data_IF_274851583860
#
_entry.id   IF_274851583860
#
_cell.length_a   1.000
_cell.length_b   1.000
_cell.length_c   1.000
_cell.angle_alpha   90.00
_cell.angle_beta   90.00
_cell.angle_gamma   90.00
#
_symmetry.space_group_name_H-M   'P 1'
#
loop_
_entity.id
_entity.type
_entity.pdbx_description
1 polymer ?
#
# COMPACT_ATOMS: atom_id res chain seq x y z
N UNK A 1 -14.88 -6.24 -20.06
CA UNK A 1 -15.92 -5.05 -20.47
C UNK A 1 -16.58 -4.49 -19.43
N UNK A 2 -16.82 -3.32 -19.82
CA UNK A 2 -17.18 -2.08 -19.36
C UNK A 2 -18.53 -1.44 -20.16
N UNK A 3 -19.57 -1.03 -18.80
CA UNK A 3 -20.63 -0.49 -19.36
C UNK A 3 -20.66 0.97 -18.67
N UNK A 4 -20.81 2.13 -19.11
CA UNK A 4 -21.16 3.29 -19.00
C UNK A 4 -22.77 3.83 -19.28
N UNK A 5 -23.56 4.13 -18.22
CA UNK A 5 -24.93 4.84 -19.03
C UNK A 5 -24.49 6.21 -18.30
N UNK A 6 -25.99 7.16 -18.97
CA UNK A 6 -25.62 8.31 -19.33
C UNK A 6 -26.20 9.31 -17.62
N UNK A 7 -26.53 8.41 -17.20
CA UNK A 7 -27.01 8.68 -15.81
C UNK A 7 -25.64 8.76 -15.01
N UNK A 8 -24.22 8.30 -15.05
CA UNK A 8 -23.12 8.21 -14.35
C UNK A 8 -22.60 6.48 -13.79
N UNK A 9 -23.95 5.74 -13.95
CA UNK A 9 -24.07 4.57 -13.34
C UNK A 9 -23.01 3.59 -14.46
N UNK A 10 -22.32 2.75 -14.02
CA UNK A 10 -21.28 2.00 -14.87
C UNK A 10 -21.26 0.41 -14.23
N UNK A 11 -21.07 -0.07 -15.04
CA UNK A 11 -21.13 -1.82 -14.64
C UNK A 11 -19.60 -2.56 -15.26
N UNK A 12 -19.10 -3.22 -14.20
CA UNK A 12 -18.11 -4.11 -14.85
C UNK A 12 -17.85 -5.50 -14.70
N UNK A 13 -17.34 -6.33 -15.88
CA UNK A 13 -17.27 -7.90 -15.96
C UNK A 13 -16.29 -8.32 -16.91
N UNK A 14 -16.21 -9.35 -16.97
CA UNK A 14 -15.04 -10.12 -17.94
C UNK A 14 -15.98 -10.30 -19.59
N UNK A 15 -14.51 -10.06 -20.10
CA UNK A 15 -15.50 -10.47 -21.54
C UNK A 15 -15.41 -12.28 -21.84
N UNK A 16 -17.10 -12.20 -23.06
CA UNK A 16 -17.57 -13.45 -23.31
C UNK A 16 -18.53 -14.22 -21.93
N UNK A 17 -18.71 -13.96 -20.98
CA UNK A 17 -19.67 -13.79 -19.95
C UNK A 17 -21.16 -13.84 -19.67
N UNK A 18 -21.29 -13.00 -20.79
CA UNK A 18 -22.85 -12.28 -20.94
C UNK A 18 -23.56 -11.37 -19.90
N UNK A 19 -22.59 -11.54 -18.42
CA UNK A 19 -23.30 -10.60 -17.17
C UNK A 19 -22.07 -9.66 -16.81
N UNK A 20 -22.65 -8.52 -16.28
CA UNK A 20 -21.71 -7.80 -15.56
C UNK A 20 -21.63 -8.21 -14.18
N UNK A 21 -21.00 -8.16 -13.13
CA UNK A 21 -20.69 -8.84 -12.24
C UNK A 21 -20.61 -7.97 -10.90
N UNK A 22 -20.07 -6.35 -11.44
CA UNK A 22 -20.38 -5.40 -10.38
C UNK A 22 -20.97 -4.07 -11.06
N UNK A 23 -22.06 -3.33 -10.37
CA UNK A 23 -22.87 -2.36 -10.73
C UNK A 23 -22.33 -1.61 -9.43
N UNK A 24 -22.21 -0.51 -10.18
CA UNK A 24 -21.62 0.66 -9.37
C UNK A 24 -22.45 1.44 -8.27
N UNK A 25 -21.68 1.77 -7.22
CA UNK A 25 -22.26 2.93 -5.96
C UNK A 25 -22.73 3.94 -6.31
N UNK A 26 -22.74 4.82 -5.67
CA UNK A 26 -22.53 6.42 -5.68
C UNK A 26 -21.11 6.88 -5.82
N UNK A 27 -21.29 7.70 -6.23
CA UNK A 27 -20.07 8.48 -6.10
C UNK A 27 -19.43 9.24 -4.40
N UNK A 28 -18.56 9.57 -3.66
CA UNK A 28 -18.93 9.58 -2.17
C UNK A 28 -17.63 11.12 -2.03
N UNK A 29 -17.88 12.06 -1.55
CA UNK A 29 -16.94 12.64 -1.03
C UNK A 29 -17.79 13.08 0.51
N UNK A 30 -16.99 13.26 1.22
CA UNK A 30 -16.72 13.40 2.57
C UNK A 30 -16.01 15.30 2.63
N UNK A 31 -16.80 16.47 3.43
CA UNK A 31 -16.40 17.47 3.79
C UNK A 31 -17.37 18.25 4.81
N UNK A 32 -16.27 18.72 5.66
CA UNK A 32 -17.17 19.38 7.07
C UNK A 32 -17.62 18.29 7.85
N UNK A 33 -17.53 17.08 7.80
CA UNK A 33 -17.75 16.19 8.47
C UNK A 33 -19.48 15.00 7.72
N UNK A 34 -19.79 15.68 7.00
CA UNK A 34 -20.85 15.23 6.18
C UNK A 34 -20.58 14.49 5.33
N UNK A 35 -21.04 13.54 4.97
CA UNK A 35 -21.10 12.61 3.62
C UNK A 35 -21.83 13.43 2.07
N UNK A 36 -21.43 12.95 1.15
CA UNK A 36 -21.84 13.85 0.18
C UNK A 36 -21.80 12.52 -1.24
N UNK A 37 -23.31 12.35 -1.40
CA UNK A 37 -23.14 11.09 -2.27
C UNK A 37 -24.26 11.39 -3.52
N UNK A 38 -24.07 10.79 -4.61
CA UNK A 38 -25.11 10.96 -5.85
C UNK A 38 -26.40 10.19 -4.86
N UNK A 39 -26.58 8.97 -4.59
CA UNK A 39 -27.52 8.76 -4.19
C UNK A 39 -28.38 9.17 -3.68
N UNK A 40 -28.12 9.95 -2.52
CA UNK A 40 -28.85 10.97 -1.54
C UNK A 40 -29.09 12.29 -1.88
N UNK A 41 -27.94 12.73 -3.43
CA UNK A 41 -28.66 13.88 -4.29
C UNK A 41 -27.34 14.96 -3.50
N UNK A 42 -26.50 14.97 -2.18
CA UNK A 42 -25.28 15.27 -1.96
C UNK A 42 -24.63 16.05 -2.93
N UNK A 43 -24.24 14.86 -3.87
CA UNK A 43 -23.18 15.39 -4.83
C UNK A 43 -24.21 14.94 -6.24
N UNK A 44 -23.87 16.12 -7.41
CA UNK A 44 -24.44 16.37 -8.97
C UNK A 44 -23.52 15.61 -9.46
N UNK A 45 -23.86 15.10 -10.17
CA UNK A 45 -23.23 14.96 -11.54
C UNK A 45 -23.96 16.26 -12.63
N UNK A 46 -22.83 17.32 -12.74
CA UNK A 46 -22.61 17.93 -13.64
C UNK A 46 -22.47 17.59 -15.04
N UNK A 47 -21.78 17.29 -15.80
CA UNK A 47 -21.01 16.13 -16.97
C UNK A 47 -20.55 15.29 -17.35
N UNK A 48 -20.89 14.23 -18.08
CA UNK A 48 -19.94 13.61 -17.89
C UNK A 48 -19.40 13.38 -19.53
N UNK A 49 -18.61 12.88 -20.06
CA UNK A 49 -17.65 12.89 -21.61
C UNK A 49 -16.78 12.22 -21.69
N UNK A 50 -17.26 10.27 -22.77
CA UNK A 50 -16.78 9.88 -23.41
C UNK A 50 -15.84 11.13 -23.91
N UNK A 51 -14.71 10.75 -23.49
CA UNK A 51 -13.73 12.53 -24.04
C UNK A 51 -11.93 11.90 -24.61
N UNK A 52 -11.09 10.97 -24.36
CA UNK A 52 -10.11 10.86 -24.75
C UNK A 52 -9.68 9.84 -24.93
N UNK A 53 -8.32 9.48 -25.91
CA UNK A 53 -8.18 8.27 -25.86
C UNK A 53 -6.70 8.76 -26.28
N UNK A 54 -5.80 7.99 -25.79
CA UNK A 54 -3.78 7.87 -25.94
C UNK A 54 -3.20 6.43 -25.44
N UNK A 55 -2.07 6.85 -25.42
CA UNK A 55 -1.40 6.02 -25.54
C UNK A 55 -0.11 5.80 -24.01
N UNK A 56 -0.30 5.14 -23.42
CA UNK A 56 0.57 5.06 -21.86
C UNK A 56 1.39 3.69 -21.81
N UNK A 57 1.88 3.41 -20.68
CA UNK A 57 2.63 2.33 -20.53
C UNK A 57 1.85 1.27 -20.49
N UNK A 58 0.52 1.23 -20.36
CA UNK A 58 -0.55 0.02 -20.35
C UNK A 58 -0.72 -0.45 -22.12
N UNK A 59 -0.46 0.65 -22.70
CA UNK A 59 -1.04 0.59 -23.96
C UNK A 59 -1.90 1.94 -24.57
N UNK A 60 -3.04 1.61 -25.45
CA UNK A 60 -4.17 2.02 -26.23
C UNK A 60 -5.37 2.41 -25.03
N UNK A 61 -5.41 3.61 -24.89
CA UNK A 61 -6.54 3.46 -23.50
C UNK A 61 -7.98 4.59 -24.32
N UNK A 62 -8.65 4.55 -23.39
CA UNK A 62 -9.57 5.67 -23.63
C UNK A 62 -10.41 5.72 -22.43
N UNK A 63 -11.08 7.01 -22.21
CA UNK A 63 -11.65 7.43 -20.66
C UNK A 63 -13.22 7.95 -20.46
N UNK A 64 -13.87 7.96 -19.52
CA UNK A 64 -15.01 9.00 -19.43
C UNK A 64 -14.63 9.61 -18.22
N UNK A 65 -14.88 10.77 -18.37
CA UNK A 65 -15.00 11.68 -17.57
C UNK A 65 -15.76 12.09 -16.76
N UNK A 66 -16.30 11.50 -15.43
CA UNK A 66 -17.66 12.00 -14.86
C UNK A 66 -16.76 13.89 -14.16
N UNK A 67 -17.78 14.94 -13.76
CA UNK A 67 -17.53 15.66 -12.88
C UNK A 67 -18.66 16.24 -12.18
N UNK A 68 -18.61 15.91 -11.10
CA UNK A 68 -19.37 16.15 -9.70
C UNK A 68 -18.84 17.27 -8.89
N UNK A 69 -19.95 18.03 -8.62
CA UNK A 69 -20.03 19.39 -7.48
C UNK A 69 -21.18 19.91 -6.97
N UNK A 70 -20.38 20.64 -5.35
CA UNK A 70 -21.42 20.83 -4.68
C UNK A 70 -20.59 21.81 -3.80
N UNK A 71 -21.29 22.85 -3.39
CA UNK A 71 -20.88 23.60 -2.71
C UNK A 71 -19.39 24.47 -2.29
N UNK A 72 -18.42 24.72 -3.30
CA UNK A 72 -17.31 24.20 -3.85
C UNK A 72 -16.64 23.06 -3.71
N UNK A 73 -16.90 21.90 -3.71
CA UNK A 73 -16.41 20.44 -3.63
C UNK A 73 -16.60 20.45 -5.12
N UNK A 74 -15.68 19.72 -5.35
CA UNK A 74 -15.09 19.11 -6.69
C UNK A 74 -14.53 17.82 -6.18
N UNK A 75 -15.06 17.12 -7.74
CA UNK A 75 -14.16 15.63 -7.76
C UNK A 75 -14.49 15.64 -9.45
N UNK A 76 -13.11 15.33 -9.48
CA UNK A 76 -13.12 14.63 -10.98
C UNK A 76 -12.69 12.84 -11.35
N UNK A 77 -13.59 12.34 -11.20
CA UNK A 77 -13.67 10.80 -11.53
C UNK A 77 -13.13 10.46 -12.86
N UNK A 78 -12.55 9.38 -13.16
CA UNK A 78 -12.05 8.88 -14.60
C UNK A 78 -12.31 7.47 -14.76
N UNK A 79 -13.09 6.77 -15.77
CA UNK A 79 -12.81 5.55 -15.95
C UNK A 79 -11.74 5.22 -17.51
N UNK A 80 -10.71 4.57 -16.69
CA UNK A 80 -9.71 4.36 -17.87
C UNK A 80 -9.78 2.77 -18.50
N UNK A 81 -10.22 2.29 -19.59
CA UNK A 81 -9.80 1.41 -20.28
C UNK A 81 -9.23 1.12 -21.25
N UNK A 82 -8.62 -0.31 -21.32
CA UNK A 82 -7.40 -0.59 -22.21
C UNK A 82 -8.20 -1.49 -23.40
N UNK A 83 -8.93 -1.32 -24.14
CA UNK A 83 -9.52 -2.50 -25.02
C UNK A 83 -8.69 -3.43 -25.64
N UNK A 84 -8.01 -2.40 -26.52
CA UNK A 84 -6.78 -3.43 -27.64
C UNK A 84 -6.01 -4.27 -27.01
N UNK A 85 -4.85 -3.64 -25.87
CA UNK A 85 -4.06 -3.83 -25.17
C UNK A 85 -3.82 -4.38 -23.73
N UNK A 86 -4.89 -4.54 -22.83
CA UNK A 86 -5.38 -5.04 -22.04
C UNK A 86 -6.80 -4.87 -21.46
N UNK A 87 -7.60 -5.80 -21.90
CA UNK A 87 -9.22 -5.46 -22.19
C UNK A 87 -9.43 -5.89 -20.66
N UNK A 88 -9.07 -6.88 -20.12
CA UNK A 88 -9.42 -7.42 -18.84
C UNK A 88 -8.94 -6.39 -17.74
N UNK A 89 -8.66 -4.97 -17.87
CA UNK A 89 -8.35 -4.18 -16.39
C UNK A 89 -9.39 -3.12 -16.91
N UNK A 90 -9.31 -2.51 -16.02
CA UNK A 90 -10.37 -0.95 -15.62
C UNK A 90 -9.22 0.04 -14.31
N UNK A 91 -8.74 1.10 -15.14
CA UNK A 91 -8.13 2.00 -14.17
C UNK A 91 -9.18 3.35 -13.48
N UNK A 92 -9.19 3.56 -12.42
CA UNK A 92 -10.25 4.41 -11.76
C UNK A 92 -9.18 5.27 -11.33
N UNK A 93 -9.68 6.37 -11.54
CA UNK A 93 -8.98 7.81 -10.98
C UNK A 93 -9.50 8.79 -10.20
N UNK A 94 -9.13 9.31 -9.60
CA UNK A 94 -10.32 10.45 -8.38
C UNK A 94 -8.89 11.53 -8.77
N UNK A 95 -9.55 12.68 -8.82
CA UNK A 95 -9.27 14.16 -8.52
C UNK A 95 -9.55 15.02 -7.41
N UNK A 96 -9.56 15.41 -6.15
CA UNK A 96 -9.94 15.76 -5.05
C UNK A 96 -9.92 16.93 -4.69
N UNK A 97 -10.75 17.54 -4.41
CA UNK A 97 -10.15 19.02 -3.67
C UNK A 97 -11.98 19.73 -3.52
N UNK A 98 -10.99 20.06 -1.76
CA UNK A 98 -11.86 20.77 -0.45
C UNK A 98 -12.31 19.77 0.43
N UNK A 99 -11.64 18.38 0.76
CA UNK A 99 -12.20 17.12 0.77
C UNK A 99 -11.38 16.62 2.23
N UNK A 100 -12.61 16.26 3.50
CA UNK A 100 -12.42 16.03 4.64
C UNK A 100 -13.26 15.01 5.01
N UNK A 101 -12.83 14.09 5.95
CA UNK A 101 -14.01 13.08 6.69
C UNK A 101 -13.95 13.46 8.30
N UNK A 102 -15.38 12.57 9.06
CA UNK A 102 -15.56 12.93 10.16
C UNK A 102 -14.74 11.81 10.97
N UNK A 103 -14.33 11.37 10.42
CA UNK A 103 -13.23 9.74 11.05
C UNK A 103 -12.09 8.89 10.42
N UNK A 104 -10.87 8.86 11.10
CA UNK A 104 -9.84 8.05 10.47
C UNK A 104 -10.45 6.95 9.93
N UNK A 105 -12.00 5.96 10.36
CA UNK A 105 -11.88 4.99 9.88
C UNK A 105 -13.15 4.83 8.55
N UNK A 106 -13.01 6.04 7.87
CA UNK A 106 -13.66 5.94 6.27
C UNK A 106 -12.43 6.51 5.68
N UNK A 107 -12.93 7.10 4.62
CA UNK A 107 -12.71 6.97 3.32
C UNK A 107 -12.74 8.78 3.39
N UNK A 108 -11.99 9.52 2.88
CA UNK A 108 -12.32 11.21 2.45
C UNK A 108 -13.28 11.02 0.81
N UNK A 109 -13.18 9.66 0.34
CA UNK A 109 -13.85 10.20 -0.82
C UNK A 109 -14.33 8.59 -1.11
N UNK A 110 -15.26 8.24 -2.33
CA UNK A 110 -15.36 7.08 -3.19
C UNK A 110 -15.29 6.96 -4.25
N UNK A 111 -14.68 6.08 -4.85
CA UNK A 111 -14.50 6.12 -6.29
C UNK A 111 -12.95 5.24 -7.04
N UNK A 112 -13.56 4.21 -7.44
CA UNK A 112 -14.61 3.04 -7.70
C UNK A 112 -15.68 2.80 -6.48
N UNK A 113 -16.76 2.95 -6.55
CA UNK A 113 -17.50 2.21 -5.66
C UNK A 113 -18.21 1.07 -6.13
N UNK A 114 -18.95 0.35 -5.13
CA UNK A 114 -19.46 -0.80 -5.92
C UNK A 114 -20.50 -1.50 -5.00
N UNK A 115 -22.11 -1.71 -5.38
CA UNK A 115 -22.82 -2.21 -4.62
C UNK A 115 -22.71 -3.91 -4.27
N UNK A 116 -22.55 -3.98 -3.65
CA UNK A 116 -22.76 -5.29 -3.09
C UNK A 116 -23.67 -6.81 -3.24
N UNK A 117 -24.20 -6.70 -3.89
CA UNK A 117 -25.51 -7.80 -4.35
C UNK A 117 -25.57 -8.35 -3.18
N UNK A 118 -26.31 -9.61 -3.00
CA UNK A 118 -26.19 -11.09 -2.75
C UNK A 118 -25.87 -11.60 -3.19
N UNK A 119 -24.55 -12.21 -3.49
CA UNK A 119 -24.39 -13.19 -4.39
C UNK A 119 -25.21 -14.72 -4.28
N UNK A 120 -25.58 -14.58 -5.36
CA UNK A 120 -26.20 -15.79 -5.49
C UNK A 120 -25.21 -17.29 -4.90
N UNK A 121 -25.90 -18.22 -3.77
CA UNK A 121 -25.05 -19.08 -2.79
C UNK A 121 -24.90 -20.37 -4.45
N UNK A 122 -25.28 -19.47 -5.74
CA UNK A 122 -24.57 -20.86 -6.14
C UNK A 122 -23.38 -19.81 -7.26
N UNK A 123 -23.19 -19.12 -7.53
CA UNK A 123 -22.51 -18.07 -7.83
C UNK A 123 -20.94 -18.60 -8.50
N UNK A 124 -20.50 -18.95 -9.31
CA UNK A 124 -18.69 -19.15 -9.44
C UNK A 124 -18.14 -17.37 -9.63
N UNK A 125 -18.34 -16.81 -9.00
CA UNK A 125 -17.84 -15.47 -8.69
C UNK A 125 -17.10 -15.38 -7.34
N UNK A 126 -15.62 -15.00 -7.41
CA UNK A 126 -14.57 -14.94 -6.65
C UNK A 126 -14.70 -13.28 -6.11
N UNK A 127 -14.51 -12.81 -5.55
CA UNK A 127 -14.08 -11.50 -4.62
C UNK A 127 -12.68 -11.47 -4.09
N UNK A 128 -11.67 -10.53 -4.67
CA UNK A 128 -10.54 -10.43 -4.32
C UNK A 128 -10.36 -9.02 -3.52
N UNK A 129 -10.21 -8.70 -2.64
CA UNK A 129 -9.33 -7.65 -1.99
C UNK A 129 -8.45 -7.20 -1.46
N UNK A 130 -7.04 -6.50 -1.32
CA UNK A 130 -5.95 -6.30 -0.68
C UNK A 130 -6.13 -6.09 0.50
N UNK A 131 -5.87 -6.62 1.01
CA UNK A 131 -6.30 -6.58 2.92
C UNK A 131 -7.70 -6.18 3.76
N UNK A 132 -8.60 -7.16 2.84
CA UNK A 132 -9.05 -8.37 3.03
C UNK A 132 -9.41 -9.36 3.56
N UNK A 133 -10.68 -10.34 3.52
CA UNK A 133 -11.27 -11.58 3.11
C UNK A 133 -11.21 -11.30 2.02
N UNK A 134 -10.68 -13.20 1.35
CA UNK A 134 -10.52 -13.48 -0.21
C UNK A 134 -11.38 -14.65 -0.01
N UNK A 135 -12.06 -14.65 -1.10
CA UNK A 135 -12.82 -15.60 -1.54
C UNK A 135 -13.13 -15.80 -2.76
N UNK A 136 -12.67 -17.55 -3.50
CA UNK A 136 -13.33 -17.65 -4.92
C UNK A 136 -13.46 -18.57 -5.13
N UNK A 137 -13.50 -18.84 -6.20
CA UNK A 137 -14.36 -20.81 -7.06
C UNK A 137 -12.69 -20.59 -8.09
N UNK A 138 -12.92 -21.59 -9.09
CA UNK A 138 -12.03 -21.84 -9.98
C UNK A 138 -12.46 -21.27 -10.99
N UNK A 139 -13.83 -20.05 -11.01
CA UNK A 139 -14.43 -19.66 -12.44
C UNK A 139 -13.97 -17.84 -12.27
N UNK A 140 -14.86 -17.38 -11.90
CA UNK A 140 -14.47 -15.99 -12.06
C UNK A 140 -13.86 -14.89 -10.91
N UNK A 141 -12.96 -14.70 -11.44
CA UNK A 141 -11.76 -13.64 -10.48
C UNK A 141 -11.67 -11.76 -10.65
N UNK A 142 -12.68 -11.32 -9.64
CA UNK A 142 -12.43 -9.80 -9.54
C UNK A 142 -11.22 -9.46 -9.02
N UNK A 143 -10.11 -8.83 -9.22
CA UNK A 143 -9.26 -8.22 -8.11
C UNK A 143 -9.20 -6.90 -8.42
N UNK A 144 -9.15 -6.13 -6.86
CA UNK A 144 -9.23 -4.77 -6.89
C UNK A 144 -7.98 -3.89 -6.30
N UNK A 145 -7.37 -3.18 -6.19
CA UNK A 145 -6.25 -2.48 -5.74
C UNK A 145 -5.92 -1.48 -5.90
N UNK A 146 -5.67 -0.26 -4.76
CA UNK A 146 -4.75 0.56 -4.93
C UNK A 146 -4.06 0.48 -6.07
N UNK A 147 -3.84 1.77 -7.18
CA UNK A 147 -2.61 1.62 -8.25
C UNK A 147 -1.62 2.09 -7.83
N UNK A 148 -1.81 3.67 -7.27
CA UNK A 148 -0.98 4.58 -6.12
C UNK A 148 -1.19 5.10 -5.23
N UNK A 149 -0.48 5.69 -4.55
CA UNK A 149 -0.33 6.31 -3.34
C UNK A 149 -1.06 5.49 -2.19
N UNK A 150 -0.10 4.02 -2.44
CA UNK A 150 -0.70 2.71 -1.66
C UNK A 150 -0.59 3.20 -0.15
N UNK A 151 0.00 3.96 0.37
CA UNK A 151 0.21 3.83 2.13
C UNK A 151 -0.95 5.08 2.23
N UNK A 152 -1.61 5.63 1.71
CA UNK A 152 -2.36 6.63 1.63
C UNK A 152 -3.81 6.03 1.17
N UNK A 153 -3.82 4.87 0.47
CA UNK A 153 -4.76 4.54 -0.04
C UNK A 153 -6.22 3.58 1.18
N UNK A 154 -7.84 3.49 0.81
CA UNK A 154 -8.09 2.90 2.05
C UNK A 154 -9.38 2.31 1.12
N UNK A 155 -9.91 1.18 1.85
CA UNK A 155 -11.11 0.97 1.26
C UNK A 155 -12.07 0.74 2.66
N UNK A 156 -13.64 1.17 2.35
CA UNK A 156 -14.49 1.22 2.93
C UNK A 156 -15.32 0.73 2.83
N UNK A 157 -16.22 -0.33 3.80
CA UNK A 157 -17.71 -0.96 3.36
C UNK A 157 -18.76 -0.14 4.42
N UNK A 158 -19.87 0.59 3.72
CA UNK A 158 -20.74 1.51 4.53
C UNK A 158 -22.19 0.82 3.71
N UNK A 159 -22.49 0.20 4.49
CA UNK A 159 -23.95 -0.55 4.39
C UNK A 159 -23.18 -1.63 3.20
N UNK A 160 -24.05 -1.69 2.45
CA UNK A 160 -23.68 -2.51 1.06
C UNK A 160 -22.78 -1.92 -0.25
N UNK A 161 -22.39 -0.94 0.18
CA UNK A 161 -21.55 -0.05 -0.60
C UNK A 161 -19.87 -0.17 -0.70
N UNK A 162 -19.24 -0.59 -1.11
CA UNK A 162 -18.10 -0.92 -0.95
C UNK A 162 -16.81 0.46 -1.76
N UNK A 163 -16.48 1.19 -1.59
CA UNK A 163 -15.96 2.53 -1.59
C UNK A 163 -14.10 2.56 -1.73
N UNK A 164 -13.49 2.50 -2.16
CA UNK A 164 -12.08 3.11 -2.43
C UNK A 164 -12.19 4.30 -2.72
N UNK A 165 -10.81 4.69 -2.00
CA UNK A 165 -10.70 6.43 -1.54
C UNK A 165 -9.48 6.80 -0.56
N UNK A 166 -8.95 7.66 -0.12
CA UNK A 166 -8.00 8.11 0.49
C UNK A 166 -8.54 7.65 1.77
N UNK A 167 -7.67 7.40 2.89
CA UNK A 167 -7.82 7.49 4.19
C UNK A 167 -8.29 8.83 4.96
N UNK A 168 -9.58 8.73 5.76
CA UNK A 168 -10.46 9.62 6.44
C UNK A 168 -9.40 10.30 7.60
N UNK A 169 -7.91 10.16 7.79
CA UNK A 169 -7.33 10.69 8.70
C UNK A 169 -6.54 11.79 8.03
N UNK A 170 -6.85 11.37 6.43
CA UNK A 170 -6.29 12.86 5.71
C UNK A 170 -6.44 13.96 5.58
N UNK A 171 -5.79 15.33 6.38
CA UNK A 171 -6.44 16.28 6.26
C UNK A 171 -6.48 17.26 5.32
N UNK A 172 -5.42 17.20 4.96
CA UNK A 172 -5.13 18.18 2.89
C UNK A 172 -4.65 17.06 2.31
N UNK A 173 -5.24 17.32 1.20
CA UNK A 173 -4.08 16.97 -0.35
C UNK A 173 -3.69 18.06 -0.70
N UNK A 174 -2.48 17.41 -1.26
CA UNK A 174 -1.18 18.91 -2.16
C UNK A 174 -2.07 18.99 -3.60
N UNK A 175 -1.74 20.28 -4.49
CA UNK A 175 -2.64 20.70 -5.29
C UNK A 175 -2.07 19.24 -6.33
N UNK A 176 -3.14 19.43 -7.01
CA UNK A 176 -3.05 18.50 -8.53
C UNK A 176 -3.19 16.81 -7.89
N UNK A 177 -3.19 16.60 -6.28
CA UNK A 177 -3.28 15.18 -5.96
C UNK A 177 -4.22 14.09 -6.82
N UNK A 178 -3.48 13.24 -7.12
CA UNK A 178 -4.53 12.29 -7.66
C UNK A 178 -4.19 10.97 -7.60
N UNK A 179 -5.80 9.89 -7.12
CA UNK A 179 -5.75 8.66 -6.86
C UNK A 179 -6.10 8.02 -7.69
N UNK A 180 -5.44 6.53 -8.21
CA UNK A 180 -6.18 5.54 -8.75
C UNK A 180 -6.14 4.19 -8.39
N UNK A 181 -7.10 3.32 -8.77
CA UNK A 181 -7.28 2.09 -8.46
C UNK A 181 -7.10 1.55 -9.53
N UNK A 182 -6.34 0.05 -9.78
CA UNK A 182 -6.34 -0.59 -10.52
C UNK A 182 -7.81 -1.53 -10.27
N UNK A 183 -8.16 -2.35 -10.92
CA UNK A 183 -9.15 -3.22 -11.45
C UNK A 183 -8.68 -4.08 -12.73
N UNK A 184 -8.73 -5.60 -12.19
CA UNK A 184 -8.82 -6.60 -12.64
C UNK A 184 -9.53 -7.89 -12.95
N UNK A 185 -10.01 -7.97 -13.95
CA UNK A 185 -11.68 -9.27 -13.81
C UNK A 185 -10.72 -10.28 -15.08
N UNK A 186 -11.11 -11.46 -14.24
CA UNK A 186 -10.28 -12.53 -15.38
C UNK A 186 -11.49 -13.92 -15.11
N UNK A 187 -11.06 -14.90 -15.70
CA UNK A 187 -12.20 -16.01 -15.84
C UNK A 187 -10.96 -17.37 -15.62
N UNK A 188 -9.79 -17.27 -15.47
CA UNK A 188 -9.02 -17.98 -15.28
C UNK A 188 -8.38 -18.70 -13.71
N UNK A 189 -8.84 -18.35 -12.64
CA UNK A 189 -8.64 -18.45 -11.34
C UNK A 189 -7.81 -17.54 -11.25
N UNK A 190 -7.66 -17.50 -9.35
CA UNK A 190 -7.13 -16.50 -8.71
C UNK A 190 -5.40 -16.72 -9.25
N UNK A 191 -5.04 -17.47 -9.56
CA UNK A 191 -3.40 -17.82 -9.46
C UNK A 191 -3.27 -16.66 -10.98
N UNK A 192 -4.18 -16.62 -11.62
CA UNK A 192 -4.09 -16.04 -12.93
C UNK A 192 -4.31 -14.21 -12.89
N UNK A 193 -5.51 -14.58 -11.98
CA UNK A 193 -5.48 -12.80 -11.22
C UNK A 193 -4.55 -12.24 -11.13
N UNK A 194 -3.62 -12.76 -9.76
CA UNK A 194 -2.51 -12.06 -9.50
C UNK A 194 -1.16 -11.92 -10.42
N UNK A 195 -1.22 -13.11 -11.40
CA UNK A 195 -0.08 -13.02 -11.89
C UNK A 195 -0.57 -11.83 -13.26
N UNK A 196 -1.74 -11.58 -13.51
CA UNK A 196 -2.37 -10.45 -14.33
C UNK A 196 -1.68 -9.10 -13.66
N UNK A 197 -2.54 -8.83 -12.63
CA UNK A 197 -2.59 -7.86 -11.81
C UNK A 197 -0.80 -7.84 -11.21
N UNK A 198 -0.42 -8.29 -11.28
CA UNK A 198 1.13 -8.16 -10.44
C UNK A 198 2.10 -7.79 -11.85
N UNK A 199 1.99 -8.18 -12.89
CA UNK A 199 2.33 -8.13 -14.60
C UNK A 199 2.08 -6.35 -14.66
N UNK A 200 1.08 -5.61 -14.56
CA UNK A 200 0.03 -4.69 -14.75
C UNK A 200 0.80 -3.77 -13.94
N UNK A 201 0.80 -3.88 -12.80
CA UNK A 201 1.63 -2.82 -11.81
C UNK A 201 3.39 -3.03 -12.00
N UNK A 202 4.16 -3.93 -12.36
CA UNK A 202 5.20 -4.10 -13.05
C UNK A 202 5.52 -3.08 -13.90
N UNK A 203 4.73 -3.19 -15.51
CA UNK A 203 4.65 -2.54 -16.04
C UNK A 203 4.26 -1.31 -16.07
N UNK A 204 3.19 -0.68 -15.51
CA UNK A 204 3.38 0.76 -14.88
C UNK A 204 4.67 1.24 -14.30
N UNK A 205 4.88 0.46 -13.14
CA UNK A 205 6.47 0.52 -12.53
C UNK A 205 7.67 0.92 -13.16
N UNK A 206 7.51 0.35 -14.26
CA UNK A 206 8.68 -0.01 -14.77
C UNK A 206 9.67 -1.05 -14.06
N UNK A 207 9.30 -2.33 -13.35
CA UNK A 207 10.06 -3.02 -12.71
C UNK A 207 9.87 -4.31 -13.85
N UNK A 208 10.69 -4.54 -14.67
CA UNK A 208 11.17 -5.36 -15.81
C UNK A 208 11.66 -6.91 -14.80
N UNK A 209 11.59 -7.76 -15.35
CA UNK A 209 11.79 -8.86 -15.02
C UNK A 209 13.77 -8.79 -14.39
N UNK A 210 14.25 -8.43 -15.36
CA UNK A 210 15.72 -7.86 -14.76
C UNK A 210 15.75 -7.37 -13.79
N UNK A 211 14.98 -6.25 -13.53
CA UNK A 211 15.01 -5.23 -12.05
C UNK A 211 14.80 -5.95 -11.10
N UNK A 212 13.34 -6.92 -11.24
CA UNK A 212 12.82 -7.38 -10.01
C UNK A 212 14.40 -8.66 -9.97
N UNK A 213 14.39 -9.23 -10.61
CA UNK A 213 15.80 -10.24 -9.71
C UNK A 213 16.78 -9.51 -9.23
N UNK A 214 17.00 -8.64 -10.34
CA UNK A 214 18.71 -7.89 -9.47
C UNK A 214 18.19 -7.51 -8.09
N UNK A 215 17.04 -6.90 -7.45
CA UNK A 215 16.81 -6.79 -6.28
C UNK A 215 16.19 -7.60 -5.89
N UNK A 216 15.89 -8.89 -6.23
CA UNK A 216 15.63 -9.92 -5.31
C UNK A 216 17.11 -10.44 -5.09
N UNK A 217 17.89 -10.45 -5.83
CA UNK A 217 19.09 -10.95 -5.26
C UNK A 217 19.87 -10.30 -4.40
N UNK A 218 19.25 -8.76 -4.11
CA UNK A 218 19.97 -8.04 -3.34
C UNK A 218 19.64 -7.90 -1.99
N UNK A 219 18.07 -8.79 -1.91
CA UNK A 219 17.57 -8.66 -0.75
C UNK A 219 17.50 -10.01 0.19
N UNK A 220 18.14 -10.11 0.78
CA UNK A 220 18.19 -11.65 1.50
C UNK A 220 17.48 -11.80 2.70
N UNK A 221 16.63 -10.83 2.98
CA UNK A 221 15.46 -10.98 3.96
C UNK A 221 13.74 -11.47 3.58
N UNK A 222 13.85 -11.62 2.10
CA UNK A 222 12.87 -11.79 1.19
C UNK A 222 13.15 -13.26 0.60
N UNK A 223 14.35 -13.51 0.30
CA UNK A 223 14.77 -14.78 -0.58
C UNK A 223 15.38 -15.50 0.43
N UNK A 224 15.36 -15.55 1.71
CA UNK A 224 15.64 -16.73 2.42
C UNK A 224 14.80 -16.97 3.63
N UNK A 225 14.11 -18.19 3.82
CA UNK A 225 13.13 -18.53 4.62
C UNK A 225 13.76 -18.81 5.96
N UNK A 226 13.37 -18.24 7.23
CA UNK A 226 13.33 -18.84 8.43
C UNK A 226 13.42 -17.67 9.68
N UNK A 227 12.26 -17.17 10.65
CA UNK A 227 12.52 -16.24 11.91
C UNK A 227 12.22 -17.02 12.77
N UNK A 228 12.79 -17.15 13.94
CA UNK A 228 12.14 -17.52 15.49
C UNK A 228 12.37 -15.96 16.16
N UNK A 229 11.43 -15.63 16.57
CA UNK A 229 11.46 -15.33 17.68
C UNK A 229 11.94 -15.56 19.18
N UNK A 230 12.88 -14.59 19.26
CA UNK A 230 13.43 -14.92 21.04
C UNK A 230 13.62 -13.23 21.55
N UNK A 231 13.49 -13.55 22.89
CA UNK A 231 12.82 -12.26 23.70
C UNK A 231 13.92 -12.19 25.20
N UNK A 232 14.60 -13.53 25.06
CA UNK A 232 15.59 -13.60 26.28
C UNK A 232 17.10 -13.53 25.82
N UNK A 233 18.36 -13.31 26.72
CA UNK A 233 19.55 -14.00 26.31
C UNK A 233 19.57 -14.74 27.14
N UNK A 234 20.59 -15.91 26.76
CA UNK A 234 21.54 -17.13 27.63
C UNK A 234 21.74 -16.27 28.98
N UNK A 235 21.36 -17.72 30.01
CA UNK A 235 21.53 -17.45 30.87
C UNK A 235 23.15 -16.52 31.09
N UNK A 236 23.35 -15.37 32.09
CA UNK A 236 24.45 -14.62 32.05
C UNK A 236 25.29 -14.14 30.95
N UNK A 237 24.42 -14.00 30.07
CA UNK A 237 24.85 -13.61 28.56
C UNK A 237 24.67 -12.54 28.68
N UNK A 238 25.01 -11.68 27.25
CA UNK A 238 24.50 -10.33 27.09
C UNK A 238 23.90 -10.77 25.64
N UNK A 239 23.06 -9.79 25.37
CA UNK A 239 22.84 -10.15 23.52
C UNK A 239 24.07 -10.25 22.64
N UNK A 240 24.68 -9.54 22.02
CA UNK A 240 26.06 -10.21 21.50
C UNK A 240 26.58 -11.54 21.59
N UNK A 241 26.70 -11.99 22.51
CA UNK A 241 26.62 -13.33 23.18
C UNK A 241 26.22 -14.38 22.70
N UNK A 242 24.99 -14.32 23.16
CA UNK A 242 23.55 -15.15 23.06
C UNK A 242 23.61 -15.25 21.45
N UNK A 243 23.58 -14.26 20.30
CA UNK A 243 23.79 -14.64 18.96
C UNK A 243 24.62 -15.18 18.59
N UNK A 244 25.78 -15.05 18.83
CA UNK A 244 27.09 -15.96 18.52
C UNK A 244 27.36 -16.97 18.72
N UNK A 245 26.43 -17.48 20.25
CA UNK A 245 26.00 -19.04 20.70
C UNK A 245 24.56 -19.27 19.42
N UNK A 246 24.06 -18.56 18.97
CA UNK A 246 23.23 -19.59 17.92
C UNK A 246 23.85 -19.57 17.16
N UNK A 247 24.77 -19.14 16.53
CA UNK A 247 25.42 -18.70 15.26
C UNK A 247 26.51 -20.32 15.03
N UNK A 248 26.96 -20.05 16.22
CA UNK A 248 28.27 -21.67 16.95
C UNK A 248 27.19 -22.52 16.73
N UNK A 249 26.02 -22.51 16.77
CA UNK A 249 25.22 -24.23 17.55
C UNK A 249 25.14 -23.96 16.03
N UNK A 250 24.25 -22.96 14.80
CA UNK A 250 23.89 -23.26 13.71
C UNK A 250 25.56 -23.96 12.75
N UNK A 251 26.26 -23.60 12.84
CA UNK A 251 27.25 -23.77 12.12
C UNK A 251 27.43 -25.45 12.94
N UNK A 252 27.36 -25.81 13.94
CA UNK A 252 27.67 -27.14 14.59
C UNK A 252 26.53 -28.50 13.89
N UNK A 253 25.42 -27.53 13.69
CA UNK A 253 24.13 -28.13 13.12
C UNK A 253 23.98 -28.15 11.69
N UNK A 254 25.22 -27.58 10.97
CA UNK A 254 24.75 -27.26 9.75
C UNK A 254 23.82 -27.00 9.21
N UNK A 255 23.50 -25.66 9.80
CA UNK A 255 22.43 -24.72 9.66
C UNK A 255 22.57 -23.97 8.44
N UNK A 256 22.05 -23.87 7.46
CA UNK A 256 22.68 -22.54 6.50
C UNK A 256 22.24 -21.24 6.61
N UNK A 257 22.10 -20.14 7.80
CA UNK A 257 20.98 -18.86 8.10
C UNK A 257 22.34 -17.89 7.49
N UNK A 258 21.84 -17.20 6.56
CA UNK A 258 22.23 -16.07 5.59
C UNK A 258 22.46 -14.91 6.03
N UNK A 259 21.46 -14.23 6.99
CA UNK A 259 21.58 -13.46 8.10
C UNK A 259 21.38 -13.61 9.37
N UNK A 260 21.42 -12.65 10.58
CA UNK A 260 20.92 -12.46 11.22
C UNK A 260 20.10 -11.35 11.35
N UNK A 261 18.77 -11.65 11.91
CA UNK A 261 18.12 -10.47 12.15
C UNK A 261 18.11 -9.71 13.86
N UNK A 262 18.05 -8.40 13.99
CA UNK A 262 18.25 -7.96 15.22
C UNK A 262 16.34 -7.59 14.99
N UNK A 263 15.91 -7.50 15.65
CA UNK A 263 14.20 -6.65 15.98
C UNK A 263 14.71 -5.39 17.15
N UNK A 264 12.94 -4.91 17.32
CA UNK A 264 13.11 -3.67 17.83
C UNK A 264 13.30 -3.56 19.51
N UNK A 265 14.46 -4.37 19.51
CA UNK A 265 15.11 -4.41 20.98
C UNK A 265 16.60 -3.87 21.21
N UNK A 266 17.04 -3.41 20.07
CA UNK A 266 19.11 -2.90 19.62
C UNK A 266 18.76 -0.75 19.62
N UNK A 267 18.00 -0.30 19.90
CA UNK A 267 17.99 0.58 19.44
C UNK A 267 17.19 1.74 20.69
N UNK A 268 17.35 2.86 20.70
CA UNK A 268 16.88 3.84 21.68
C UNK A 268 15.48 3.94 21.48
N UNK A 269 14.27 3.72 22.84
CA UNK A 269 13.26 4.23 22.60
C UNK A 269 12.33 5.45 23.18
N UNK A 270 11.49 5.53 22.58
CA UNK A 270 10.65 6.64 23.85
C UNK A 270 9.80 5.89 24.71
N UNK A 271 8.81 6.53 25.28
CA UNK A 271 7.26 5.82 25.95
C UNK A 271 6.77 5.39 25.15
N UNK A 272 6.35 5.68 24.07
CA UNK A 272 5.59 4.98 23.35
C UNK A 272 6.16 3.93 22.23
N UNK A 273 7.23 3.89 22.77
CA UNK A 273 8.02 2.63 21.61
C UNK A 273 8.99 3.16 20.35
N UNK A 274 8.58 4.91 19.83
CA UNK A 274 8.75 4.94 18.94
C UNK A 274 10.22 5.18 18.62
N UNK A 275 11.43 5.24 17.80
CA UNK A 275 12.63 5.41 17.55
C UNK A 275 12.99 7.07 17.73
N UNK A 276 14.33 6.93 18.75
CA UNK A 276 14.64 7.95 19.57
C UNK A 276 15.99 8.61 18.71
N UNK A 277 17.06 7.20 18.07
CA UNK A 277 18.01 6.94 17.61
C UNK A 277 17.77 6.03 17.33
N UNK A 278 18.62 5.35 16.16
CA UNK A 278 18.51 4.04 15.35
C UNK A 278 20.26 3.94 15.24
N UNK A 279 20.70 3.89 16.56
CA UNK A 279 21.82 3.95 16.78
C UNK A 279 21.98 2.31 17.97
N UNK A 280 23.08 1.26 18.04
CA UNK A 280 22.99 0.68 19.01
C UNK A 280 23.02 0.72 20.38
N UNK A 281 22.17 0.41 21.53
CA UNK A 281 22.36 0.54 23.07
C UNK A 281 23.59 0.22 23.27
N UNK A 282 24.47 0.60 23.97
CA UNK A 282 25.58 0.05 24.81
C UNK A 282 25.65 -0.83 25.81
N UNK A 283 24.18 -1.11 26.41
CA UNK A 283 23.89 -1.93 27.23
C UNK A 283 23.21 -3.58 26.71
N UNK A 284 22.94 -3.26 25.61
CA UNK A 284 22.75 -4.56 24.57
C UNK A 284 23.85 -5.09 24.00
N UNK A 285 24.78 -4.09 23.03
CA UNK A 285 26.04 -4.22 22.11
C UNK A 285 26.76 -3.69 22.68
N UNK A 286 27.88 -3.49 23.93
CA UNK A 286 28.90 -2.84 24.37
C UNK A 286 29.84 -2.65 23.33
N UNK A 287 30.46 -3.40 22.22
CA UNK A 287 31.23 -3.34 21.62
C UNK A 287 30.12 -2.65 19.88
N UNK A 288 28.86 -2.76 19.71
CA UNK A 288 28.37 -2.13 18.23
C UNK A 288 28.30 -3.22 17.75
N UNK A 289 27.40 -2.74 16.70
CA UNK A 289 27.01 -3.82 15.42
C UNK A 289 28.23 -4.38 14.95
N UNK A 290 29.20 -3.66 14.48
CA UNK A 290 30.45 -3.81 13.57
C UNK A 290 31.15 -4.74 14.54
N UNK A 291 31.29 -4.31 15.74
CA UNK A 291 32.11 -5.93 16.61
C UNK A 291 31.21 -7.11 16.31
N UNK A 292 29.89 -6.98 16.70
CA UNK A 292 28.88 -8.64 16.12
C UNK A 292 28.65 -8.78 15.12
N UNK A 293 28.94 -8.04 13.39
CA UNK A 293 29.40 -8.14 12.24
C UNK A 293 30.60 -9.01 12.22
N UNK A 294 31.50 -8.32 12.42
CA UNK A 294 32.69 -9.22 12.35
C UNK A 294 33.01 -10.75 13.15
N UNK A 295 31.99 -10.72 14.10
CA UNK A 295 31.86 -12.26 14.77
C UNK A 295 31.01 -13.14 13.94
N UNK A 296 29.68 -12.79 13.80
CA UNK A 296 28.67 -13.64 13.20
C UNK A 296 28.92 -13.73 11.92
N UNK A 297 29.74 -13.08 11.41
CA UNK A 297 30.01 -13.09 9.86
C UNK A 297 28.93 -13.72 8.72
N UNK A 298 28.07 -13.19 9.33
CA UNK A 298 26.46 -13.15 8.32
C UNK A 298 26.25 -11.15 8.12
N UNK A 299 25.69 -10.95 6.69
CA UNK A 299 24.68 -9.60 6.83
C UNK A 299 23.58 -9.21 7.94
N UNK A 300 23.43 -8.61 8.47
CA UNK A 300 22.79 -8.26 9.66
C UNK A 300 21.28 -7.64 8.88
N UNK A 301 19.99 -8.16 8.93
CA UNK A 301 18.98 -7.51 9.07
C UNK A 301 18.32 -6.41 10.57
N UNK A 302 18.24 -5.20 10.50
CA UNK A 302 18.30 -4.63 11.48
C UNK A 302 16.51 -3.85 11.25
N UNK A 303 15.71 -4.75 12.15
CA UNK A 303 14.33 -3.71 12.37
C UNK A 303 13.90 -2.20 12.69
N UNK A 304 13.66 -1.29 12.10
CA UNK A 304 13.22 0.14 12.54
C UNK A 304 11.37 0.23 12.77
N UNK A 305 10.98 0.85 13.89
CA UNK A 305 10.04 1.18 14.04
C UNK A 305 9.75 3.12 13.21
N UNK A 306 8.65 3.02 14.15
CA UNK A 306 8.60 4.80 13.42
C UNK A 306 8.97 5.40 14.41
N UNK A 307 8.80 6.70 14.16
CA UNK A 307 10.17 7.53 14.41
C UNK A 307 9.49 8.45 15.73
N UNK A 308 10.44 8.49 16.47
CA UNK A 308 9.20 9.51 17.90
C UNK A 308 9.75 10.87 17.11
N UNK A 309 8.51 11.72 18.01
CA UNK A 309 8.75 13.08 18.05
C UNK A 309 10.01 13.46 18.23
N UNK A 310 10.54 12.80 19.62
CA UNK A 310 11.81 13.87 19.67
C UNK A 310 12.88 13.38 19.18
N UNK A 311 12.60 12.08 18.08
CA UNK A 311 13.80 11.57 17.64
C UNK A 311 15.45 12.74 17.50
N UNK A 312 16.44 11.96 17.65
CA UNK A 312 17.54 13.02 17.56
C UNK A 312 18.09 13.86 15.93
N UNK A 313 17.99 13.07 15.00
CA UNK A 313 17.88 13.56 13.92
C UNK A 313 16.78 14.66 13.20
N UNK A 314 16.22 14.92 13.85
CA UNK A 314 14.76 16.36 13.20
C UNK A 314 15.64 17.03 13.79
N UNK A 315 15.72 18.27 12.82
CA UNK A 315 16.53 19.89 13.79
C UNK A 315 15.09 20.38 14.58
N UNK A 316 14.46 20.31 14.53
CA UNK A 316 13.65 20.48 15.92
C UNK A 316 14.02 20.03 17.07
N UNK A 317 14.68 18.73 17.10
CA UNK A 317 15.55 18.31 18.43
C UNK A 317 17.21 18.15 18.76
N UNK A 318 17.35 19.38 17.60
CA UNK A 318 18.90 19.84 17.27
C UNK A 318 19.37 18.76 16.07
N UNK A 319 19.01 17.77 15.42
CA UNK A 319 19.64 17.05 14.52
C UNK A 319 19.76 17.79 13.06
N UNK A 320 20.23 16.89 11.81
CA UNK A 320 20.39 17.98 10.63
C UNK A 320 19.25 17.57 9.83
N UNK A 321 17.99 16.41 9.78
CA UNK A 321 17.32 16.52 8.82
C UNK A 321 15.80 17.28 8.73
N UNK A 322 15.05 17.01 8.15
CA UNK A 322 13.85 18.05 8.18
C UNK A 322 13.29 16.89 8.28
N UNK A 323 12.07 17.06 8.91
CA UNK A 323 11.15 16.30 10.02
C UNK A 323 9.87 16.65 9.74
N UNK A 324 8.77 16.32 9.49
CA UNK A 324 7.81 16.58 9.83
C UNK A 324 7.15 15.80 11.39
N UNK A 325 6.91 16.72 12.31
CA UNK A 325 6.49 16.61 13.89
C UNK A 325 5.16 16.84 13.99
N UNK A 326 4.23 15.16 13.95
CA UNK A 326 3.32 15.10 14.38
C UNK A 326 2.66 14.88 15.97
N UNK A 327 1.58 14.87 16.19
CA UNK A 327 1.47 14.36 17.90
C UNK A 327 2.66 13.56 18.32
N UNK A 328 2.17 12.14 18.17
CA UNK A 328 2.68 11.19 18.55
C UNK A 328 4.14 10.60 18.03
N UNK A 329 4.01 10.95 16.62
CA UNK A 329 5.45 10.73 15.45
C UNK A 329 5.51 11.20 14.92
N UNK A 330 6.63 11.45 14.33
CA UNK A 330 7.72 12.22 13.54
C UNK A 330 7.79 11.09 11.73
N UNK A 331 7.74 12.12 11.18
CA UNK A 331 8.41 11.28 9.66
C UNK A 331 9.14 12.27 8.87
N UNK A 332 10.17 11.61 8.12
CA UNK A 332 11.00 12.25 7.69
C UNK A 332 10.67 12.85 6.11
N UNK A 333 11.28 14.07 5.82
CA UNK A 333 10.48 14.33 4.50
C UNK A 333 11.28 15.23 3.42
N UNK A 334 12.30 14.57 3.91
CA UNK A 334 13.67 14.65 2.94
C UNK A 334 14.66 12.97 2.41
N UNK A 335 14.52 13.15 1.12
CA UNK A 335 15.46 11.56 0.43
C UNK A 335 16.94 11.96 1.29
N UNK A 336 17.50 13.37 1.61
CA UNK A 336 18.57 12.99 2.24
C UNK A 336 18.63 12.12 3.53
N UNK A 337 17.72 12.32 4.60
CA UNK A 337 17.81 11.37 5.58
C UNK A 337 17.65 9.86 5.39
N UNK A 338 17.03 9.69 4.25
CA UNK A 338 17.62 8.01 3.79
C UNK A 338 19.01 7.30 3.49
N UNK A 339 19.15 8.57 2.14
CA UNK A 339 20.72 8.31 1.87
C UNK A 339 21.46 8.28 3.10
N UNK A 340 21.84 8.91 3.82
CA UNK A 340 22.20 9.15 5.39
C UNK A 340 22.23 8.11 5.77
N UNK A 341 21.05 7.61 6.58
CA UNK A 341 20.85 6.33 7.25
C UNK A 341 21.09 4.75 6.72
N UNK A 342 20.77 4.74 5.40
CA UNK A 342 21.21 3.51 4.79
C UNK A 342 22.27 3.40 4.44
N UNK A 343 23.20 4.70 4.19
CA UNK A 343 24.79 4.76 4.00
C UNK A 343 25.59 4.37 5.27
N UNK A 344 25.15 4.95 6.30
CA UNK A 344 25.91 4.50 7.76
C UNK A 344 25.47 3.69 8.31
N UNK A 345 24.30 3.41 8.38
CA UNK A 345 24.12 1.57 8.27
C UNK A 345 24.74 0.74 7.52
N UNK A 346 25.39 1.03 6.88
CA UNK A 346 26.56 -0.24 5.91
C UNK A 346 28.12 -0.07 6.46
N UNK A 347 28.36 0.86 7.45
CA UNK A 347 29.32 0.74 7.78
C UNK A 347 29.79 -0.49 8.84
N UNK A 348 28.92 -0.95 9.24
CA UNK A 348 29.18 -2.08 10.54
C UNK A 348 28.79 -3.67 9.58
#
# INVERSE_FOLDING_TARGET
>A
RTLVVTDGNYSVGPDGYGEYWLNSGPFILRHNGHTLDTDSGGLHLRNYTTASSGIDKLGRWQDTVFRMETQGVLMEARMITYPLDNPDIVVFQQGLKGCKAASVNMTISGFPTFRMEQIPVNSSLGYLMFNGYMMGTAGGVILISPMDQLMAASVWLDGDVLAWGIMGGVDNLPPGFQFQTLLYTGTSGVGQAFKEWGRVLRQWYGKTSDVVKYHQEQDITLTHLGAYYYYHTETDKDYAATLNDVRQDAKTRSLPYRYMQIDSWWYPKDSLGAVTTWDAMDDIFPHGLKALHSDLQLPIAAHNRYWSKNTTYAKQNGGQFDFFIGQNLSLPTSQAFWDWLLKTSSEW
#
